data_IF_145204469266
#
_entry.id   IF_145204469266
#
_cell.length_a   1.000
_cell.length_b   1.000
_cell.length_c   1.000
_cell.angle_alpha   90.00
_cell.angle_beta   90.00
_cell.angle_gamma   90.00
#
_symmetry.space_group_name_H-M   'P 1'
#
loop_
_entity.id
_entity.type
_entity.pdbx_description
1 polymer ?
#
# COMPACT_ATOMS: atom_id res chain seq x y z
N UNK A 1 16.03 -14.98 6.38
CA UNK A 1 16.31 -13.54 6.71
C UNK A 1 18.06 -13.44 7.26
N UNK A 2 18.03 -11.58 6.23
CA UNK A 2 19.44 -11.18 6.09
C UNK A 2 19.58 -10.57 8.09
N UNK A 3 20.49 -10.86 8.37
CA UNK A 3 20.69 -9.99 9.93
C UNK A 3 20.24 -7.88 9.64
N UNK A 4 19.74 -8.07 10.84
CA UNK A 4 19.19 -6.50 11.07
C UNK A 4 20.55 -5.71 10.46
N UNK A 5 20.59 -4.88 10.32
CA UNK A 5 21.85 -4.22 9.88
C UNK A 5 22.51 -3.42 11.35
N UNK A 6 23.22 -3.07 12.05
CA UNK A 6 23.60 -2.05 12.90
C UNK A 6 24.15 -0.66 12.16
N UNK A 7 24.14 0.29 13.20
CA UNK A 7 25.04 1.53 13.07
C UNK A 7 26.39 1.14 12.30
N UNK A 8 27.08 0.58 13.12
CA UNK A 8 28.66 0.17 12.78
C UNK A 8 28.58 -0.56 11.60
N UNK A 9 27.70 -2.22 11.62
CA UNK A 9 27.68 -2.11 9.79
C UNK A 9 27.44 -1.02 9.20
N UNK A 10 26.30 -0.51 8.91
CA UNK A 10 26.06 0.62 7.90
C UNK A 10 27.66 1.24 7.56
N UNK A 11 28.13 2.01 8.86
CA UNK A 11 29.40 2.85 8.77
C UNK A 11 30.44 1.77 7.83
N UNK A 12 30.47 0.47 8.36
CA UNK A 12 31.54 -0.22 7.70
C UNK A 12 31.11 -0.38 6.44
N UNK A 13 30.06 -0.72 6.11
CA UNK A 13 29.90 -0.83 4.43
C UNK A 13 29.96 0.32 3.73
N UNK A 14 29.81 1.07 3.98
CA UNK A 14 29.57 2.85 3.52
C UNK A 14 31.49 2.67 3.26
N UNK A 15 32.12 3.08 4.31
CA UNK A 15 33.50 2.82 4.35
C UNK A 15 34.08 2.17 2.95
N UNK A 16 33.93 0.71 2.73
CA UNK A 16 34.78 -0.71 2.75
C UNK A 16 33.79 -0.58 1.20
N UNK A 17 32.68 0.19 0.41
CA UNK A 17 32.10 0.02 -0.52
C UNK A 17 32.00 1.22 -1.38
N UNK A 18 32.96 2.54 -0.72
CA UNK A 18 33.50 4.20 -1.11
C UNK A 18 32.01 4.74 -1.69
N UNK A 19 30.61 4.46 -0.48
CA UNK A 19 29.36 4.89 -0.87
C UNK A 19 29.63 6.37 -1.23
N UNK A 20 29.12 7.27 -2.01
CA UNK A 20 29.39 8.34 -2.99
C UNK A 20 28.21 9.09 -1.68
N UNK A 21 27.01 8.60 -1.54
CA UNK A 21 25.90 9.68 -1.28
C UNK A 21 24.89 8.37 -0.53
N UNK A 22 24.38 8.93 0.91
CA UNK A 22 23.04 8.56 1.22
C UNK A 22 21.92 9.12 1.20
N UNK A 23 20.63 8.38 0.58
CA UNK A 23 19.79 8.77 0.94
C UNK A 23 19.30 8.32 1.85
N UNK A 24 18.00 9.71 2.51
CA UNK A 24 16.98 9.64 3.94
C UNK A 24 15.65 9.41 2.94
N UNK A 25 15.05 8.52 3.41
CA UNK A 25 13.96 8.13 2.62
C UNK A 25 12.60 8.47 3.89
N UNK A 26 11.46 9.45 3.54
CA UNK A 26 10.30 8.85 4.36
C UNK A 26 9.26 9.70 3.33
N UNK A 27 7.94 9.67 4.11
CA UNK A 27 6.70 9.50 3.63
C UNK A 27 6.24 11.51 3.62
N UNK A 28 5.67 11.65 2.76
CA UNK A 28 4.20 12.45 3.36
C UNK A 28 3.11 11.91 4.11
N UNK A 29 1.95 12.46 4.29
CA UNK A 29 0.48 11.87 4.86
C UNK A 29 -0.08 10.96 3.31
N UNK A 30 0.43 11.72 2.46
CA UNK A 30 -0.49 10.99 1.23
C UNK A 30 0.55 9.81 0.89
N UNK A 31 1.22 9.64 1.46
CA UNK A 31 2.46 8.66 0.80
C UNK A 31 3.30 8.36 -0.49
N UNK A 32 3.56 10.31 -0.28
CA UNK A 32 4.43 10.11 -1.63
C UNK A 32 6.26 10.42 -0.94
N UNK A 33 6.89 9.65 -1.74
CA UNK A 33 8.05 9.60 -1.18
C UNK A 33 9.14 10.78 -1.47
N UNK A 34 9.72 11.50 0.20
CA UNK A 34 10.38 12.58 0.07
C UNK A 34 11.60 11.80 0.58
N UNK A 35 12.62 12.72 0.02
CA UNK A 35 14.41 12.39 0.08
C UNK A 35 15.20 13.85 0.35
N UNK A 36 16.43 13.85 0.79
CA UNK A 36 17.30 14.51 1.01
C UNK A 36 18.78 13.46 1.16
N UNK A 37 20.15 14.08 0.41
CA UNK A 37 20.85 13.27 0.29
C UNK A 37 22.29 13.40 1.54
N UNK A 38 23.13 12.70 2.50
CA UNK A 38 24.16 13.49 3.27
C UNK A 38 25.26 12.71 2.10
N UNK A 39 26.08 13.51 2.98
CA UNK A 39 27.82 12.91 2.24
C UNK A 39 28.27 11.55 3.36
N UNK A 40 28.56 10.60 3.04
CA UNK A 40 29.39 10.07 4.07
C UNK A 40 30.04 10.39 5.44
N UNK A 41 30.50 11.65 5.54
CA UNK A 41 31.17 12.55 6.18
C UNK A 41 30.13 13.04 7.65
N UNK A 42 29.15 12.64 7.47
CA UNK A 42 27.86 13.39 8.03
C UNK A 42 27.02 11.96 8.52
N UNK A 43 27.54 10.83 8.23
CA UNK A 43 26.72 9.10 8.83
C UNK A 43 27.20 8.96 10.08
N UNK A 44 27.95 9.58 10.74
CA UNK A 44 28.07 9.03 11.94
C UNK A 44 27.62 9.69 12.52
N UNK A 45 26.94 11.11 12.57
CA UNK A 45 26.22 11.76 13.32
C UNK A 45 24.63 11.63 13.10
N UNK A 46 24.31 11.93 11.94
CA UNK A 46 23.47 11.55 11.60
C UNK A 46 22.47 10.06 12.40
N UNK A 47 23.16 9.07 12.35
CA UNK A 47 22.89 7.61 12.79
C UNK A 47 22.82 7.72 14.25
N UNK A 48 23.92 9.11 15.01
CA UNK A 48 23.47 8.99 16.51
C UNK A 48 22.36 10.17 16.91
N UNK A 49 22.26 11.21 15.88
CA UNK A 49 21.71 12.48 16.71
C UNK A 49 20.51 12.60 15.38
N UNK A 50 20.24 12.01 14.00
CA UNK A 50 19.77 12.53 12.68
C UNK A 50 20.08 13.28 12.12
N UNK A 51 19.45 14.12 11.52
CA UNK A 51 19.40 14.96 10.48
C UNK A 51 18.35 16.10 10.85
N UNK A 52 18.76 17.10 11.06
CA UNK A 52 17.34 18.23 11.13
C UNK A 52 17.40 18.68 9.38
N UNK A 53 16.00 19.05 9.56
CA UNK A 53 15.72 19.66 8.27
C UNK A 53 14.37 20.31 8.18
N UNK A 54 13.48 21.18 7.56
CA UNK A 54 12.32 21.63 7.71
C UNK A 54 11.11 21.01 7.01
N UNK A 55 10.53 20.97 7.68
CA UNK A 55 9.12 20.28 7.86
C UNK A 55 7.98 20.82 6.98
N UNK A 56 8.09 22.19 7.49
CA UNK A 56 7.01 23.12 7.03
C UNK A 56 6.22 23.09 5.58
N UNK A 57 7.10 22.50 4.46
CA UNK A 57 6.99 22.14 3.11
C UNK A 57 6.34 21.09 2.59
N UNK A 58 6.25 20.32 4.17
CA UNK A 58 6.04 18.78 3.38
C UNK A 58 4.52 18.99 3.55
N UNK A 59 3.65 18.30 2.90
CA UNK A 59 2.25 17.57 2.64
C UNK A 59 1.61 16.99 4.13
N UNK A 60 1.03 18.09 5.16
CA UNK A 60 0.10 17.32 6.39
C UNK A 60 1.10 17.01 7.60
N UNK A 61 2.59 17.38 7.49
CA UNK A 61 3.58 18.22 8.34
C UNK A 61 3.14 19.10 9.25
N UNK A 62 4.12 19.75 9.56
CA UNK A 62 4.34 21.02 10.69
C UNK A 62 4.05 22.12 10.02
N UNK A 63 3.78 23.32 11.12
CA UNK A 63 3.16 24.75 10.40
C UNK A 63 4.71 25.36 10.72
N UNK A 64 4.62 26.85 10.07
CA UNK A 64 5.89 27.10 9.58
C UNK A 64 6.51 27.72 11.00
N UNK A 65 6.03 27.75 12.10
CA UNK A 65 5.95 28.24 13.13
C UNK A 65 6.95 26.70 13.97
N UNK A 66 6.58 25.76 13.55
CA UNK A 66 7.10 24.51 14.40
C UNK A 66 7.79 23.53 13.01
N UNK A 67 8.61 24.08 12.57
CA UNK A 67 8.96 23.76 11.02
C UNK A 67 10.21 22.85 11.62
N UNK A 68 11.35 22.80 12.08
CA UNK A 68 11.88 21.95 12.52
C UNK A 68 12.50 20.32 12.80
N UNK A 69 12.84 19.66 11.77
CA UNK A 69 12.62 18.28 12.01
C UNK A 69 13.40 17.42 12.17
N UNK A 70 14.06 16.16 12.65
CA UNK A 70 14.63 15.59 12.87
C UNK A 70 14.21 14.40 11.91
N UNK A 71 15.55 14.14 10.98
CA UNK A 71 15.18 12.62 10.00
C UNK A 71 15.77 11.70 10.53
N UNK A 72 15.91 10.38 11.70
CA UNK A 72 16.18 9.55 11.79
C UNK A 72 16.53 8.22 11.57
N UNK A 73 17.66 8.06 10.46
CA UNK A 73 17.81 6.90 9.92
C UNK A 73 17.68 5.63 10.56
N UNK A 74 16.95 5.29 9.79
CA UNK A 74 16.57 3.26 10.16
C UNK A 74 18.31 2.67 9.76
N UNK A 75 19.24 1.92 10.46
CA UNK A 75 19.94 1.21 9.60
C UNK A 75 19.37 -0.10 8.97
N UNK A 76 18.48 -0.80 9.76
CA UNK A 76 18.12 -1.88 9.03
C UNK A 76 17.86 -2.16 8.20
N UNK A 77 16.80 -0.34 7.54
CA UNK A 77 16.64 -0.39 6.29
C UNK A 77 17.82 -0.23 5.18
N UNK A 78 19.01 0.28 5.30
CA UNK A 78 20.03 0.38 4.57
C UNK A 78 19.98 -0.47 3.32
N UNK A 79 20.31 -0.15 2.25
CA UNK A 79 20.24 -0.35 0.64
C UNK A 79 20.92 0.34 -0.01
N UNK A 80 21.79 -0.35 -1.06
CA UNK A 80 21.72 0.24 -1.86
C UNK A 80 20.87 0.28 -3.00
N UNK A 81 21.15 1.13 -4.16
CA UNK A 81 20.40 1.42 -5.20
C UNK A 81 21.07 1.09 -6.04
N UNK A 82 20.27 -0.20 -6.80
CA UNK A 82 21.09 -0.62 -7.49
C UNK A 82 20.97 0.19 -8.99
N UNK A 83 19.82 0.94 -9.66
CA UNK A 83 19.91 2.06 -10.87
C UNK A 83 21.17 3.13 -10.65
N UNK A 84 21.88 3.34 -9.31
CA UNK A 84 23.15 4.37 -9.70
C UNK A 84 24.65 3.68 -10.11
N UNK A 85 24.94 4.61 -10.71
CA UNK A 85 26.78 4.19 -10.57
C UNK A 85 27.14 3.00 -10.17
N UNK A 86 27.75 2.15 -10.64
CA UNK A 86 28.62 0.73 -9.85
C UNK A 86 29.87 1.54 -9.19
N UNK A 87 30.38 2.74 -10.04
CA UNK A 87 31.42 3.29 -9.56
C UNK A 87 31.43 4.37 -8.54
N UNK A 88 30.38 4.89 -8.34
CA UNK A 88 29.75 6.07 -7.34
C UNK A 88 28.61 5.37 -6.87
N UNK A 89 28.73 4.45 -5.80
CA UNK A 89 27.56 3.93 -5.52
C UNK A 89 26.77 4.52 -3.93
N UNK A 90 25.15 4.72 -4.60
CA UNK A 90 24.19 5.22 -3.86
C UNK A 90 23.14 4.63 -2.96
N UNK A 91 23.68 4.91 -1.65
CA UNK A 91 22.69 3.91 -1.02
C UNK A 91 21.46 4.55 -0.26
N UNK A 92 20.68 4.10 0.25
CA UNK A 92 19.15 4.93 0.81
C UNK A 92 18.53 4.12 2.24
N UNK A 93 18.48 4.84 3.23
CA UNK A 93 17.51 4.61 4.40
C UNK A 93 16.40 5.03 4.82
N UNK A 94 15.20 4.86 5.48
CA UNK A 94 14.03 5.22 5.82
C UNK A 94 14.40 5.64 7.04
N UNK A 95 13.77 6.69 7.45
CA UNK A 95 14.12 7.33 8.30
C UNK A 95 12.73 7.52 9.38
N UNK A 96 12.67 7.26 10.40
CA UNK A 96 11.59 8.06 11.71
C UNK A 96 11.74 9.33 11.95
N UNK A 97 10.56 10.10 11.94
CA UNK A 97 10.78 11.51 11.75
C UNK A 97 10.13 12.08 13.37
N UNK A 98 11.17 12.67 14.49
CA UNK A 98 11.06 13.08 15.39
C UNK A 98 10.84 14.48 15.32
N UNK A 99 10.25 15.07 16.41
CA UNK A 99 10.56 16.58 17.04
C UNK A 99 12.13 17.07 17.26
N UNK A 100 12.37 17.92 17.61
CA UNK A 100 13.85 18.90 17.77
C UNK A 100 13.88 18.30 19.60
N UNK A 101 13.60 18.08 20.58
CA UNK A 101 13.47 17.02 21.75
C UNK A 101 13.73 15.62 21.69
N UNK A 102 13.73 14.71 20.06
CA UNK A 102 14.03 13.61 20.09
C UNK A 102 12.17 12.72 20.32
N UNK A 103 11.90 13.19 20.73
CA UNK A 103 9.97 12.27 20.72
C UNK A 103 10.07 12.17 19.11
N UNK A 104 9.04 11.00 19.28
CA UNK A 104 8.39 10.66 17.96
C UNK A 104 7.38 11.52 17.25
N UNK A 105 7.43 12.24 15.94
CA UNK A 105 6.83 13.09 15.15
C UNK A 105 5.02 12.81 14.98
N UNK A 106 3.97 12.86 16.04
CA UNK A 106 2.59 12.05 15.53
C UNK A 106 2.36 12.32 14.59
N UNK A 107 2.56 13.24 13.25
CA UNK A 107 2.37 13.28 11.72
C UNK A 107 3.19 12.16 10.69
N UNK A 108 4.17 11.61 11.23
CA UNK A 108 4.91 10.63 10.58
C UNK A 108 4.03 9.36 10.51
N UNK A 109 3.63 9.30 9.23
CA UNK A 109 3.09 7.89 9.03
C UNK A 109 3.66 6.13 8.90
N UNK A 110 5.15 6.61 9.62
CA UNK A 110 6.07 5.40 9.45
C UNK A 110 6.04 4.94 10.88
N UNK A 111 5.86 6.38 11.95
CA UNK A 111 5.27 5.71 13.18
C UNK A 111 3.61 5.85 13.80
N UNK A 112 3.13 6.17 13.05
CA UNK A 112 2.04 5.32 13.25
C UNK A 112 1.54 4.26 12.95
N UNK A 113 2.55 3.17 11.96
CA UNK A 113 2.11 1.98 11.64
C UNK A 113 3.30 1.34 12.95
N UNK A 114 4.14 1.78 13.37
CA UNK A 114 4.67 1.24 13.82
C UNK A 114 4.30 1.00 15.72
N UNK A 115 3.14 2.11 15.57
CA UNK A 115 2.36 2.43 17.07
C UNK A 115 1.76 1.17 16.85
N UNK A 116 0.86 0.77 16.11
CA UNK A 116 -0.11 -0.33 15.94
C UNK A 116 0.15 -1.22 16.11
N UNK A 117 1.93 -1.65 14.84
CA UNK A 117 2.23 -2.91 15.21
C UNK A 117 2.67 -3.38 16.90
N UNK A 118 3.12 -2.14 17.59
CA UNK A 118 3.60 -2.76 18.64
C UNK A 118 2.41 -2.75 19.59
N UNK A 119 0.88 -2.66 19.11
CA UNK A 119 -0.23 -3.09 20.30
C UNK A 119 -0.36 -4.14 19.98
N UNK A 120 -0.29 -4.64 18.59
CA UNK A 120 -0.75 -5.89 18.19
C UNK A 120 0.98 -7.04 18.78
N UNK A 121 2.18 -6.41 18.82
CA UNK A 121 3.27 -7.47 19.35
C UNK A 121 3.10 -7.44 21.41
N UNK A 122 2.38 -6.32 21.95
CA UNK A 122 2.34 -6.62 23.24
C UNK A 122 1.38 -7.63 23.84
N UNK A 123 0.31 -8.23 22.20
CA UNK A 123 -0.41 -9.38 22.60
C UNK A 123 0.01 -10.66 22.28
N UNK A 124 1.56 -10.32 22.13
CA UNK A 124 2.32 -11.72 21.57
C UNK A 124 2.23 -12.02 20.09
N UNK A 125 1.60 -10.87 18.81
CA UNK A 125 1.31 -11.59 17.58
C UNK A 125 2.36 -10.95 17.00
N UNK A 126 2.82 -11.07 15.72
CA UNK A 126 3.49 -10.57 14.65
C UNK A 126 2.52 -10.30 13.55
N UNK A 127 2.53 -9.27 12.79
CA UNK A 127 1.59 -8.88 11.55
C UNK A 127 2.39 -9.56 9.98
N UNK A 128 2.13 -9.95 9.19
CA UNK A 128 2.89 -10.60 8.27
C UNK A 128 1.66 -10.08 6.94
N UNK A 129 2.39 -9.10 5.71
CA UNK A 129 2.17 -8.96 4.93
C UNK A 129 2.61 -9.54 3.49
N UNK A 130 1.79 -9.62 2.32
CA UNK A 130 2.06 -9.81 1.05
C UNK A 130 1.05 -8.75 -0.04
N UNK A 131 1.60 -7.55 0.24
CA UNK A 131 0.91 -7.23 -1.17
C UNK A 131 1.05 -7.29 -2.73
N UNK A 132 0.37 -7.54 -3.54
CA UNK A 132 0.38 -7.54 -5.07
C UNK A 132 0.26 -6.33 -5.69
N UNK A 133 1.13 -5.42 -6.23
CA UNK A 133 1.25 -4.25 -6.98
C UNK A 133 0.83 -4.14 -8.45
N UNK A 134 -0.03 -3.48 -8.50
CA UNK A 134 -0.52 -3.60 -10.00
C UNK A 134 0.08 -2.35 -10.63
N UNK A 135 0.21 -1.53 -11.56
CA UNK A 135 0.52 -0.85 -12.50
C UNK A 135 0.53 -0.43 -13.71
N UNK A 136 0.59 0.59 -14.52
CA UNK A 136 0.65 0.62 -15.66
C UNK A 136 1.73 0.97 -15.96
N UNK A 137 2.16 1.16 -17.83
CA UNK A 137 3.40 1.43 -18.49
C UNK A 137 2.97 1.83 -19.18
N UNK A 138 3.33 3.42 -19.78
CA UNK A 138 2.91 4.24 -20.98
C UNK A 138 4.12 4.61 -21.59
N UNK A 139 3.82 5.21 -22.67
CA UNK A 139 4.82 5.65 -23.41
C UNK A 139 5.96 6.89 -22.86
N UNK A 140 5.00 7.66 -22.14
CA UNK A 140 5.00 9.16 -21.46
C UNK A 140 3.99 9.69 -20.09
N UNK A 141 4.24 10.50 -19.92
CA UNK A 141 3.66 11.05 -18.45
C UNK A 141 2.46 12.09 -19.02
N UNK A 142 2.38 12.67 -19.75
CA UNK A 142 1.34 13.38 -20.31
C UNK A 142 -0.36 12.93 -20.84
N UNK A 143 0.24 11.79 -21.80
CA UNK A 143 -1.01 10.68 -21.95
C UNK A 143 -0.85 9.57 -21.70
N UNK A 144 -1.91 8.37 -20.93
CA UNK A 144 -1.91 7.37 -21.11
C UNK A 144 -1.75 6.36 -22.20
N UNK A 145 -0.89 6.97 -22.91
CA UNK A 145 -0.35 6.24 -24.56
C UNK A 145 0.37 4.48 -24.29
N UNK A 146 -0.53 3.65 -24.24
CA UNK A 146 -0.37 2.12 -24.32
C UNK A 146 0.81 1.85 -25.30
N UNK A 147 1.59 1.18 -24.69
CA UNK A 147 3.31 0.87 -25.16
C UNK A 147 3.02 -0.95 -25.74
N UNK A 148 1.86 -1.72 -25.09
CA UNK A 148 1.26 -3.02 -25.95
C UNK A 148 -0.48 -3.47 -25.83
N UNK A 149 -0.66 -3.94 -26.10
CA UNK A 149 -2.02 -4.85 -25.73
C UNK A 149 -1.99 -5.84 -25.48
N UNK A 150 -1.11 -6.56 -24.97
CA UNK A 150 -1.27 -7.82 -23.74
C UNK A 150 -2.22 -8.07 -22.89
N UNK A 151 -3.09 -9.04 -22.44
CA UNK A 151 -3.47 -9.70 -21.52
C UNK A 151 -3.14 -10.31 -20.72
N UNK A 152 -3.99 -10.73 -19.44
CA UNK A 152 -3.27 -11.84 -18.72
C UNK A 152 -2.46 -13.06 -18.89
N UNK A 153 -1.82 -12.80 -18.20
CA UNK A 153 -0.84 -13.82 -18.71
C UNK A 153 -0.40 -14.28 -19.92
N UNK A 154 -0.29 -13.13 -20.55
CA UNK A 154 0.09 -13.11 -22.49
C UNK A 154 1.64 -12.73 -22.08
N UNK A 155 2.03 -13.68 -23.14
CA UNK A 155 3.65 -14.09 -23.46
C UNK A 155 4.10 -13.01 -24.86
N UNK A 156 5.29 -12.74 -25.13
CA UNK A 156 5.83 -12.15 -26.12
C UNK A 156 5.27 -13.26 -27.73
N UNK A 157 5.38 -12.36 -28.05
CA UNK A 157 4.98 -10.89 -28.55
C UNK A 157 4.13 -10.30 -28.31
N UNK A 158 3.07 -10.41 -27.59
CA UNK A 158 2.05 -9.58 -27.06
C UNK A 158 2.19 -9.04 -26.16
N UNK A 159 2.88 -9.32 -24.76
CA UNK A 159 3.55 -8.59 -23.85
C UNK A 159 5.05 -8.12 -24.33
N UNK A 160 5.30 -6.95 -24.26
CA UNK A 160 6.39 -5.90 -24.53
C UNK A 160 7.19 -5.79 -23.72
N UNK A 161 6.81 -5.71 -22.86
CA UNK A 161 7.17 -5.56 -21.40
C UNK A 161 8.02 -6.18 -20.05
N UNK A 162 8.23 -7.45 -20.76
CA UNK A 162 8.27 -8.63 -19.87
C UNK A 162 9.96 -8.05 -19.34
N UNK A 163 10.55 -7.34 -20.17
CA UNK A 163 12.10 -7.15 -19.78
C UNK A 163 12.31 -6.28 -19.08
N UNK A 164 11.22 -5.31 -18.72
CA UNK A 164 11.16 -4.03 -17.62
C UNK A 164 11.09 -4.59 -16.69
N UNK A 165 10.04 -5.86 -16.45
CA UNK A 165 9.25 -6.45 -15.43
C UNK A 165 10.83 -6.76 -14.44
N UNK A 166 11.23 -8.00 -15.41
CA UNK A 166 12.71 -8.63 -14.91
C UNK A 166 13.55 -8.02 -14.65
N UNK A 167 13.76 -7.10 -15.35
CA UNK A 167 15.44 -5.55 -14.33
C UNK A 167 14.76 -5.14 -13.59
N UNK A 168 13.34 -4.93 -13.55
CA UNK A 168 12.72 -4.46 -11.86
C UNK A 168 13.09 -5.42 -11.00
N UNK A 169 12.74 -6.90 -11.02
CA UNK A 169 13.15 -7.98 -10.41
C UNK A 169 14.38 -7.95 -10.01
N UNK A 170 15.14 -8.07 -10.73
CA UNK A 170 16.92 -7.97 -10.38
C UNK A 170 17.32 -6.69 -9.78
N UNK A 171 16.90 -5.67 -10.17
CA UNK A 171 17.08 -4.23 -8.87
C UNK A 171 16.52 -4.67 -7.39
N UNK A 172 15.33 -5.41 -6.93
CA UNK A 172 14.64 -6.01 -6.35
C UNK A 172 15.65 -6.86 -5.71
N UNK A 173 15.71 -7.83 -6.03
CA UNK A 173 16.33 -9.21 -5.52
C UNK A 173 18.11 -8.22 -5.19
N UNK A 174 18.49 -7.39 -5.98
CA UNK A 174 19.36 -6.97 -5.53
C UNK A 174 19.61 -6.23 -3.82
N UNK A 175 18.68 -5.82 -3.72
CA UNK A 175 18.31 -5.18 -2.19
C UNK A 175 17.76 -5.87 -1.52
N UNK A 176 18.15 -7.15 -1.88
CA UNK A 176 17.35 -8.76 -0.66
C UNK A 176 15.63 -8.58 -1.02
N UNK A 177 14.85 -7.86 -1.83
CA UNK A 177 13.75 -8.04 -1.42
C UNK A 177 13.45 -9.12 -2.25
N UNK A 178 12.40 -9.98 -1.53
CA UNK A 178 11.83 -11.73 -2.04
C UNK A 178 10.99 -11.10 -3.55
N UNK A 179 10.75 -11.77 -5.04
CA UNK A 179 9.73 -11.54 -5.39
C UNK A 179 9.17 -12.94 -5.72
N UNK A 180 7.98 -13.45 -5.80
CA UNK A 180 7.14 -14.34 -5.97
C UNK A 180 6.83 -14.80 -7.40
N UNK A 181 6.72 -14.09 -8.24
CA UNK A 181 6.36 -14.33 -9.60
C UNK A 181 5.87 -13.00 -10.34
N UNK A 182 5.73 -12.66 -11.19
CA UNK A 182 5.20 -11.42 -12.28
C UNK A 182 4.67 -11.73 -13.37
N UNK A 183 3.65 -11.27 -14.31
CA UNK A 183 3.13 -11.39 -14.87
C UNK A 183 2.30 -9.96 -15.73
N UNK A 184 2.28 -10.15 -17.10
CA UNK A 184 1.20 -9.12 -17.40
C UNK A 184 -0.71 -9.29 -16.84
N UNK A 185 -0.89 -7.74 -17.06
CA UNK A 185 -2.21 -7.82 -16.23
C UNK A 185 -3.41 -7.97 -17.25
N UNK A 186 -4.82 -7.76 -16.98
CA UNK A 186 -5.48 -8.13 -17.78
C UNK A 186 -5.97 -6.73 -18.66
N UNK A 187 -5.45 -5.21 -18.52
CA UNK A 187 -5.34 -4.64 -18.98
C UNK A 187 -4.00 -4.31 -19.81
N UNK A 188 -4.73 -3.81 -21.24
CA UNK A 188 -3.09 -3.12 -22.27
C UNK A 188 -2.36 -2.41 -21.06
N UNK A 189 -0.35 -2.77 -21.99
CA UNK A 189 0.15 -2.11 -20.90
C UNK A 189 0.21 -2.23 -19.34
N UNK A 190 -0.73 -3.07 -18.61
CA UNK A 190 -1.06 -3.37 -17.18
C UNK A 190 0.03 -4.43 -16.65
N UNK A 191 0.98 -4.78 -15.93
CA UNK A 191 1.60 -5.49 -15.10
C UNK A 191 1.19 -6.02 -13.29
N UNK A 192 2.02 -6.91 -13.09
CA UNK A 192 1.93 -7.17 -11.54
C UNK A 192 3.46 -7.76 -11.24
N UNK A 193 3.46 -7.57 -10.46
CA UNK A 193 5.08 -7.85 -9.04
C UNK A 193 4.49 -8.44 -7.87
N UNK A 194 4.46 -9.36 -7.67
CA UNK A 194 4.37 -9.62 -6.39
C UNK A 194 5.50 -9.94 -5.12
N UNK A 195 5.29 -9.34 -4.22
CA UNK A 195 6.00 -9.36 -3.28
C UNK A 195 6.12 -10.51 -2.29
N UNK A 196 7.22 -11.69 -1.88
CA UNK A 196 6.89 -12.71 -1.00
C UNK A 196 6.36 -12.07 0.24
N UNK A 197 5.73 -12.44 1.49
CA UNK A 197 4.98 -11.65 2.47
C UNK A 197 6.72 -11.85 3.18
N UNK A 198 6.63 -10.83 4.11
CA UNK A 198 7.20 -10.05 5.08
C UNK A 198 6.95 -9.79 6.43
N UNK A 199 6.98 -9.11 7.44
CA UNK A 199 6.64 -8.63 8.43
C UNK A 199 6.26 -7.66 7.92
N UNK A 200 5.17 -6.87 9.47
CA UNK A 200 4.73 -5.34 8.51
C UNK A 200 5.24 -4.04 8.02
N UNK A 201 6.21 -4.20 8.99
CA UNK A 201 6.62 -2.50 8.53
C UNK A 201 7.85 -2.80 7.49
N UNK A 202 8.86 -3.74 7.43
CA UNK A 202 9.77 -4.17 6.26
C UNK A 202 8.96 -4.10 5.04
N UNK A 203 7.15 -4.55 5.38
CA UNK A 203 6.52 -4.38 4.20
C UNK A 203 6.44 -3.18 3.34
N UNK A 204 5.87 -2.71 4.29
CA UNK A 204 5.62 -1.26 4.06
C UNK A 204 6.38 -0.31 3.22
N UNK A 205 7.95 -0.70 3.81
CA UNK A 205 9.20 -0.18 3.46
C UNK A 205 9.35 -0.76 2.02
N UNK A 206 9.05 -1.78 1.46
CA UNK A 206 8.97 -2.88 0.55
C UNK A 206 8.08 -2.23 -0.15
N UNK A 207 6.92 -1.85 -0.65
CA UNK A 207 6.15 -1.60 -1.36
C UNK A 207 6.45 -0.25 -1.35
N UNK A 208 6.52 0.65 -1.16
CA UNK A 208 7.57 1.92 -1.56
C UNK A 208 8.67 1.84 -1.75
N UNK A 209 9.58 0.44 -1.36
CA UNK A 209 11.28 0.51 -2.62
C UNK A 209 10.42 -0.09 -4.13
N UNK A 210 9.45 -0.86 -3.89
CA UNK A 210 9.10 -1.32 -5.51
C UNK A 210 8.56 -0.15 -6.12
N UNK A 211 7.80 0.84 -5.79
CA UNK A 211 7.13 1.65 -6.81
C UNK A 211 8.39 2.67 -7.03
N UNK A 212 9.54 2.91 -6.29
CA UNK A 212 10.31 3.56 -7.20
C UNK A 212 11.43 2.79 -7.35
N UNK A 213 11.59 1.47 -7.33
CA UNK A 213 12.75 0.81 -8.72
C UNK A 213 11.50 0.70 -10.12
N UNK A 214 10.10 -0.04 -9.54
CA UNK A 214 9.40 0.27 -11.01
C UNK A 214 9.61 2.00 -11.76
N UNK A 215 9.18 2.78 -11.18
CA UNK A 215 9.36 4.26 -12.00
C UNK A 215 10.83 4.38 -12.79
N UNK A 216 11.68 3.83 -11.48
CA UNK A 216 13.11 4.08 -12.08
C UNK A 216 13.91 3.27 -13.08
N UNK A 217 13.36 2.24 -13.44
CA UNK A 217 14.04 1.11 -14.34
C UNK A 217 12.91 1.53 -15.93
N UNK A 218 11.81 1.73 -15.60
CA UNK A 218 10.82 2.61 -16.66
C UNK A 218 11.40 3.82 -17.26
N UNK A 219 11.92 4.53 -16.22
CA UNK A 219 12.81 5.75 -16.89
C UNK A 219 13.89 5.41 -17.68
N UNK A 220 14.87 5.05 -17.09
CA UNK A 220 15.94 4.83 -17.46
C UNK A 220 15.58 3.42 -19.03
N UNK A 221 14.49 3.22 -19.26
CA UNK A 221 14.14 2.57 -20.49
C UNK A 221 13.39 3.33 -21.50
N UNK A 222 13.04 4.62 -20.92
CA UNK A 222 12.49 5.57 -21.70
C UNK A 222 10.91 5.24 -21.95
N UNK A 223 10.44 4.85 -20.61
CA UNK A 223 9.04 4.85 -20.35
C UNK A 223 8.81 5.02 -19.18
N UNK A 224 7.37 5.69 -18.83
CA UNK A 224 6.76 5.64 -18.10
C UNK A 224 5.82 4.81 -17.17
N UNK A 225 6.37 4.82 -15.79
CA UNK A 225 5.31 3.92 -14.87
C UNK A 225 4.35 4.66 -13.90
N UNK A 226 3.19 4.17 -13.83
CA UNK A 226 2.51 5.04 -13.27
C UNK A 226 1.20 3.59 -11.94
N UNK A 227 1.62 3.85 -10.65
CA UNK A 227 0.47 3.35 -10.10
C UNK A 227 -0.62 4.16 -9.72
N UNK A 228 -1.35 4.62 -10.75
CA UNK A 228 -2.42 5.67 -10.76
C UNK A 228 -3.92 4.32 -10.90
N UNK A 229 -4.75 4.70 -9.99
CA UNK A 229 -5.79 3.05 -10.05
C UNK A 229 -6.61 2.78 -11.28
N UNK A 230 -6.96 4.26 -12.15
CA UNK A 230 -7.65 3.85 -13.44
C UNK A 230 -6.82 4.96 -13.77
N UNK A 231 -5.75 4.66 -14.57
CA UNK A 231 -5.38 5.65 -15.71
C UNK A 231 -6.32 5.08 -17.16
N UNK A 232 -7.10 4.27 -17.76
CA UNK A 232 -7.60 3.84 -19.23
C UNK A 232 -8.95 3.81 -18.61
N UNK A 233 -10.08 4.85 -19.54
CA UNK A 233 -11.52 4.70 -19.39
C UNK A 233 -11.66 3.04 -20.10
N UNK A 234 -12.82 2.31 -20.10
CA UNK A 234 -13.10 0.89 -20.12
C UNK A 234 -12.36 -0.03 -20.16
N UNK A 235 -11.18 -0.01 -19.45
CA UNK A 235 -10.09 -1.22 -19.10
C UNK A 235 -10.10 -1.36 -17.43
N UNK A 236 -9.50 -2.54 -17.15
CA UNK A 236 -9.52 -2.52 -15.42
C UNK A 236 -8.34 -1.39 -15.13
N UNK A 237 -7.99 -1.13 -13.65
CA UNK A 237 -7.82 -1.26 -12.90
C UNK A 237 -7.06 -1.00 -12.28
N UNK A 238 -6.09 -0.43 -11.31
CA UNK A 238 -4.72 -1.34 -10.50
C UNK A 238 -5.22 -1.39 -9.19
N UNK A 239 -5.17 -2.69 -8.71
CA UNK A 239 -5.55 -3.06 -7.20
C UNK A 239 -3.85 -3.02 -6.39
N UNK A 240 -4.07 -3.51 -5.25
CA UNK A 240 -2.80 -3.36 -4.66
C UNK A 240 -3.79 -4.25 -3.37
N UNK A 241 -4.09 -5.78 -4.31
CA UNK A 241 -4.34 -6.86 -2.83
C UNK A 241 -3.45 -7.51 -2.05
N UNK A 242 -4.26 -7.06 -0.83
CA UNK A 242 -3.01 -7.30 0.54
C UNK A 242 -3.22 -8.36 1.09
N UNK A 243 -2.43 -9.66 0.87
CA UNK A 243 -2.44 -10.69 2.22
C UNK A 243 -2.20 -10.39 3.23
N UNK A 244 -2.73 -10.88 4.40
CA UNK A 244 -2.79 -10.38 5.73
C UNK A 244 -3.05 -11.90 6.38
N UNK A 245 -1.42 -12.05 7.20
CA UNK A 245 -1.66 -13.13 8.68
C UNK A 245 -1.41 -12.16 9.71
N UNK A 246 -1.74 -13.11 10.94
CA UNK A 246 -1.07 -12.84 12.28
C UNK A 246 -0.30 -14.20 12.61
N UNK A 247 0.93 -13.99 13.03
CA UNK A 247 1.62 -15.12 13.77
C UNK A 247 1.95 -14.67 15.44
N UNK A 248 1.89 -16.19 16.42
CA UNK A 248 2.07 -16.21 17.74
C UNK A 248 3.24 -17.25 17.53
N UNK A 249 4.46 -16.38 17.91
CA UNK A 249 5.93 -16.88 17.58
C UNK A 249 5.80 -18.13 16.02
N UNK A 250 6.00 -19.31 15.80
CA UNK A 250 5.78 -19.92 14.75
C UNK A 250 4.58 -20.56 14.16
N UNK A 251 3.35 -19.87 14.96
CA UNK A 251 2.32 -20.63 14.71
C UNK A 251 1.57 -19.68 13.84
N UNK A 252 0.58 -19.99 13.14
CA UNK A 252 -0.10 -19.32 12.49
C UNK A 252 -1.13 -19.12 12.87
N UNK A 253 -1.59 -17.85 13.37
CA UNK A 253 -2.80 -17.68 14.58
C UNK A 253 -4.23 -17.80 13.96
N UNK A 254 -3.98 -17.90 12.08
CA UNK A 254 -5.17 -17.45 12.01
C UNK A 254 -5.80 -19.32 11.28
N UNK A 255 -5.05 -20.03 11.47
CA UNK A 255 -4.95 -21.94 11.22
C UNK A 255 -6.39 -22.68 12.10
N UNK A 256 -7.39 -23.08 11.87
CA UNK A 256 -7.42 -24.07 13.10
C UNK A 256 -7.99 -25.36 12.00
N UNK A 257 -7.29 -26.59 12.14
CA UNK A 257 -7.61 -27.72 11.79
C UNK A 257 -8.77 -28.31 11.47
N UNK A 258 -9.51 -27.95 12.43
CA UNK A 258 -11.29 -28.96 12.63
C UNK A 258 -12.41 -28.04 12.44
N UNK A 259 -12.23 -26.45 11.96
CA UNK A 259 -12.86 -25.47 10.95
C UNK A 259 -12.69 -26.28 9.56
N UNK A 260 -14.05 -26.10 8.81
CA UNK A 260 -14.57 -26.55 7.52
C UNK A 260 -13.66 -25.62 6.64
N UNK A 261 -12.98 -24.19 7.00
CA UNK A 261 -13.05 -23.48 6.36
C UNK A 261 -11.20 -23.02 6.76
N UNK A 262 -10.52 -24.23 7.82
CA UNK A 262 -9.63 -24.45 8.40
C UNK A 262 -8.84 -22.63 8.34
N UNK A 263 -10.20 -21.99 9.46
CA UNK A 263 -9.93 -20.62 9.71
C UNK A 263 -10.23 -20.41 11.73
N UNK A 264 -9.14 -20.16 12.12
CA UNK A 264 -9.53 -20.39 13.51
C UNK A 264 -10.46 -19.06 13.92
N UNK A 265 -11.24 -19.05 15.05
CA UNK A 265 -11.97 -17.84 15.91
C UNK A 265 -11.74 -16.37 15.52
N UNK A 266 -10.00 -16.58 15.31
CA UNK A 266 -9.24 -14.95 15.71
C UNK A 266 -9.38 -14.79 13.81
N UNK A 267 -8.91 -15.13 13.01
CA UNK A 267 -9.57 -15.26 11.58
C UNK A 267 -10.90 -14.70 11.11
N UNK A 268 -12.28 -15.77 11.59
CA UNK A 268 -13.14 -15.16 11.49
C UNK A 268 -13.52 -13.80 12.16
N UNK A 269 -12.97 -13.77 13.23
CA UNK A 269 -13.51 -12.29 13.79
C UNK A 269 -12.81 -10.79 12.89
N UNK A 270 -11.45 -11.14 12.76
CA UNK A 270 -10.54 -10.23 11.94
C UNK A 270 -11.31 -10.00 10.14
N UNK A 271 -11.32 -10.84 9.80
CA UNK A 271 -12.30 -11.09 8.49
C UNK A 271 -13.51 -10.09 8.89
N UNK A 272 -14.41 -10.71 9.78
CA UNK A 272 -15.37 -9.58 10.06
C UNK A 272 -15.27 -8.42 10.58
N UNK A 273 -14.26 -7.95 11.39
CA UNK A 273 -13.39 -6.70 11.75
C UNK A 273 -12.91 -5.59 10.22
N UNK A 274 -12.42 -6.55 9.42
CA UNK A 274 -12.13 -5.67 7.94
C UNK A 274 -13.38 -5.23 7.14
N UNK A 275 -14.41 -6.01 7.48
CA UNK A 275 -15.60 -5.54 6.77
C UNK A 275 -16.21 -5.10 7.32
N UNK A 276 -16.67 -5.01 8.71
CA UNK A 276 -17.28 -3.83 9.42
C UNK A 276 -17.07 -2.99 9.55
N UNK A 277 -15.60 -2.44 9.18
CA UNK A 277 -14.61 -1.00 9.12
C UNK A 277 -14.22 -0.66 7.86
N UNK A 278 -14.64 -1.47 6.31
CA UNK A 278 -14.63 -1.35 5.08
C UNK A 278 -14.70 -0.04 4.77
N UNK A 279 -16.02 0.54 5.21
CA UNK A 279 -16.13 2.08 3.95
C UNK A 279 -15.76 2.76 6.00
N UNK A 280 -15.15 3.08 6.03
CA UNK A 280 -14.61 3.97 6.90
C UNK A 280 -12.80 3.83 6.98
N UNK A 281 -12.47 3.08 6.29
CA UNK A 281 -11.21 2.77 5.65
C UNK A 281 -10.91 3.32 4.30
N UNK A 282 -11.70 3.24 3.68
CA UNK A 282 -11.69 3.42 2.03
C UNK A 282 -11.30 4.63 1.75
N UNK A 283 -11.24 6.24 2.61
CA UNK A 283 -10.65 7.48 2.44
C UNK A 283 -9.10 6.95 2.63
N UNK A 284 -8.48 5.96 3.01
CA UNK A 284 -6.95 5.41 3.44
C UNK A 284 -6.82 4.59 2.47
N UNK A 285 -7.53 3.59 2.26
CA UNK A 285 -6.71 2.65 1.31
C UNK A 285 -7.16 2.77 -0.23
N UNK A 286 -7.50 3.80 -0.79
CA UNK A 286 -8.40 4.07 -1.49
C UNK A 286 -8.91 5.82 -1.64
N UNK A 287 -7.18 6.66 -1.67
CA UNK A 287 -7.41 7.81 -1.02
C UNK A 287 -7.34 8.95 -2.38
N UNK A 288 -7.74 8.82 -3.79
CA UNK A 288 -7.87 9.32 -4.84
C UNK A 288 -9.32 9.69 -5.29
N UNK A 289 -9.45 10.46 -5.74
CA UNK A 289 -10.47 10.68 -6.50
C UNK A 289 -10.73 9.67 -7.70
N UNK A 290 -9.24 9.16 -8.18
CA UNK A 290 -8.96 8.34 -9.01
C UNK A 290 -9.30 6.85 -8.73
N UNK A 291 -9.56 6.88 -7.63
CA UNK A 291 -9.19 5.39 -6.75
C UNK A 291 -10.96 4.92 -6.81
N UNK A 292 -12.11 5.78 -7.29
CA UNK A 292 -13.24 5.43 -7.50
C UNK A 292 -13.58 5.39 -8.91
N UNK A 293 -12.68 5.88 -9.43
CA UNK A 293 -12.77 5.44 -11.09
C UNK A 293 -12.61 3.71 -11.37
N UNK A 294 -11.64 3.15 -10.13
CA UNK A 294 -11.20 1.86 -9.81
C UNK A 294 -12.52 1.01 -9.26
N UNK A 295 -12.80 1.71 -8.55
CA UNK A 295 -14.26 0.85 -7.14
C UNK A 295 -15.43 1.34 -8.54
N UNK A 296 -15.71 0.19 -9.20
CA UNK A 296 -17.02 0.27 -10.35
C UNK A 296 -17.22 -1.62 -10.46
N UNK A 297 -17.92 -1.48 -10.77
CA UNK A 297 -18.53 -2.90 -11.43
C UNK A 297 -18.59 -3.45 -12.33
N UNK A 298 -17.84 -4.46 -12.57
CA UNK A 298 -17.56 -5.13 -14.10
C UNK A 298 -16.30 -4.42 -14.35
N UNK A 299 -15.05 -4.71 -13.72
CA UNK A 299 -14.22 -4.41 -13.58
C UNK A 299 -12.99 -5.02 -12.70
N UNK A 300 -13.31 -6.28 -12.55
CA UNK A 300 -12.82 -7.53 -11.59
C UNK A 300 -11.94 -6.50 -9.97
N UNK A 301 -12.66 -5.42 -9.92
CA UNK A 301 -12.50 -4.49 -8.45
C UNK A 301 -13.69 -4.63 -7.98
N UNK A 302 -13.56 -5.29 -6.33
CA UNK A 302 -14.38 -5.54 -4.98
C UNK A 302 -15.04 -3.76 -4.75
N UNK A 303 -16.38 -4.48 -5.42
CA UNK A 303 -17.02 -3.14 -5.01
C UNK A 303 -17.89 -3.33 -3.75
N UNK A 304 -18.42 -4.45 -3.48
CA UNK A 304 -19.09 -5.13 -2.56
C UNK A 304 -18.50 -5.68 -0.79
N UNK A 305 -18.78 -4.99 0.17
CA UNK A 305 -18.61 -5.79 1.58
C UNK A 305 -19.33 -6.98 1.66
N UNK A 306 -18.15 -8.06 1.04
CA UNK A 306 -18.24 -9.71 0.93
C UNK A 306 -17.21 -10.21 1.55
N UNK A 307 -17.50 -11.61 1.59
CA UNK A 307 -15.86 -12.26 1.69
C UNK A 307 -15.98 -13.87 0.91
N UNK A 308 -15.29 -14.27 0.63
CA UNK A 308 -15.65 -15.81 -0.06
C UNK A 308 -14.38 -16.70 0.43
N UNK A 309 -14.42 -17.72 -0.46
CA UNK A 309 -13.11 -18.56 -0.35
C UNK A 309 -12.22 -18.86 -1.99
N UNK A 310 -13.91 -18.63 -3.06
CA UNK A 310 -13.43 -18.76 -4.55
C UNK A 310 -14.10 -17.84 -5.55
N UNK A 311 -14.74 -16.89 -4.76
CA UNK A 311 -15.00 -15.76 -5.88
C UNK A 311 -14.43 -14.83 -5.56
N UNK A 312 -13.87 -13.69 -6.84
CA UNK A 312 -12.93 -12.86 -7.11
C UNK A 312 -13.89 -11.28 -6.88
N UNK A 313 -15.12 -11.83 -6.68
CA UNK A 313 -15.83 -10.20 -6.78
C UNK A 313 -16.11 -9.77 -5.22
N UNK A 314 -15.65 -10.49 -4.75
CA UNK A 314 -15.71 -9.89 -3.28
C UNK A 314 -14.41 -9.18 -2.81
N UNK A 315 -14.71 -8.40 -1.81
CA UNK A 315 -14.02 -7.48 -0.84
C UNK A 315 -12.86 -8.51 -0.38
N UNK A 316 -12.94 -9.20 0.44
CA UNK A 316 -12.14 -10.52 1.05
C UNK A 316 -12.32 -11.93 0.55
N UNK A 317 -11.08 -12.48 0.12
CA UNK A 317 -10.83 -13.45 -0.03
C UNK A 317 -10.16 -14.35 0.64
N UNK A 318 -10.47 -15.61 1.12
CA UNK A 318 -9.72 -16.57 1.84
C UNK A 318 -9.26 -17.43 0.46
N UNK A 319 -7.87 -17.63 0.72
CA UNK A 319 -7.35 -18.58 -0.24
C UNK A 319 -7.34 -19.91 -0.07
N UNK A 320 -7.38 -21.45 -0.94
CA UNK A 320 -7.67 -22.17 -0.03
C UNK A 320 -6.97 -22.77 0.53
N UNK A 321 -6.73 -23.85 1.50
CA UNK A 321 -5.64 -24.31 1.83
C UNK A 321 -4.98 -25.37 1.38
N UNK A 322 -3.88 -25.54 1.63
CA UNK A 322 -2.93 -26.69 1.10
C UNK A 322 -2.74 -27.47 2.07
N UNK A 323 -2.69 -28.93 2.10
CA UNK A 323 -2.67 -29.77 2.76
C UNK A 323 -0.75 -29.75 3.69
N UNK A 324 -0.63 -29.70 4.69
CA UNK A 324 0.82 -29.18 5.24
C UNK A 324 1.05 -28.27 5.27
N UNK A 325 0.33 -26.81 4.94
CA UNK A 325 0.62 -25.56 4.81
C UNK A 325 -0.22 -24.47 5.44
N UNK A 326 -0.09 -25.32 6.64
CA UNK A 326 -0.36 -24.41 8.02
C UNK A 326 -0.19 -22.72 7.67
N UNK A 327 0.73 -22.71 7.73
CA UNK A 327 1.42 -21.28 7.96
C UNK A 327 1.60 -20.26 6.42
N UNK A 328 0.29 -21.22 5.84
CA UNK A 328 0.14 -20.06 4.63
C UNK A 328 -1.20 -19.75 4.46
N UNK A 329 -1.69 -20.00 5.60
CA UNK A 329 -2.92 -19.63 5.95
C UNK A 329 -3.51 -17.65 6.03
N UNK A 330 -3.99 -17.33 4.92
CA UNK A 330 -4.25 -15.91 5.19
C UNK A 330 -5.64 -15.58 4.89
N UNK A 331 -5.92 -14.39 4.77
CA UNK A 331 -7.01 -13.33 3.68
C UNK A 331 -6.13 -12.54 2.93
N UNK A 332 -7.08 -12.76 2.08
CA UNK A 332 -6.38 -11.42 1.01
C UNK A 332 -7.50 -10.15 1.04
N UNK A 333 -7.52 -8.72 1.48
CA UNK A 333 -8.25 -8.10 1.37
C UNK A 333 -7.81 -6.84 0.14
N UNK A 334 -8.62 -7.13 -1.05
CA UNK A 334 -8.93 -6.61 -2.39
C UNK A 334 -9.10 -5.31 -2.91
N UNK A 335 -9.55 -4.72 -1.92
CA UNK A 335 -10.40 -3.16 -1.86
C UNK A 335 -9.14 -2.19 -2.20
N UNK A 336 -7.57 -2.00 -1.41
CA UNK A 336 -6.39 -1.25 -1.66
C UNK A 336 -6.61 -0.86 -3.02
N UNK A 337 -5.82 0.11 -3.33
CA UNK A 337 -5.25 0.36 -4.58
C UNK A 337 -3.43 0.88 -4.19
N UNK A 338 -2.89 0.99 -5.24
CA UNK A 338 -1.22 0.45 -5.29
C UNK A 338 -0.79 2.08 -5.21
N UNK A 339 -1.54 3.37 -5.08
CA UNK A 339 -1.17 4.82 -4.81
C UNK A 339 -1.73 5.07 -3.51
N UNK A 340 -2.30 4.41 -2.47
CA UNK A 340 -2.19 4.51 -1.27
C UNK A 340 -1.26 4.84 -0.49
N UNK A 341 -0.82 5.56 1.00
CA UNK A 341 -0.07 5.63 1.65
C UNK A 341 0.11 4.14 2.35
N UNK A 342 1.31 3.44 2.05
CA UNK A 342 1.11 1.85 2.43
C UNK A 342 1.12 1.58 4.63
N UNK A 343 2.13 2.41 4.61
CA UNK A 343 2.17 2.93 6.21
C UNK A 343 0.38 2.88 6.63
N UNK A 344 -0.28 3.84 6.25
CA UNK A 344 -1.24 4.47 6.49
C UNK A 344 -2.63 3.17 6.41
N UNK A 345 -2.46 2.79 5.20
CA UNK A 345 -2.92 1.59 4.57
C UNK A 345 -2.86 0.15 5.84
N UNK A 346 -1.96 0.11 5.74
CA UNK A 346 -1.62 -1.44 6.77
C UNK A 346 -1.85 -1.22 8.03
N UNK A 347 -2.18 0.02 8.68
CA UNK A 347 -2.16 0.47 10.03
C UNK A 347 -3.67 0.61 10.10
N UNK A 348 -4.69 0.65 9.31
CA UNK A 348 -6.05 0.79 9.10
C UNK A 348 -6.71 -0.81 8.90
N UNK A 349 -6.18 -1.42 8.34
CA UNK A 349 -6.41 -2.52 8.11
C UNK A 349 -5.76 -3.86 9.61
N UNK A 350 -4.70 -3.40 9.63
CA UNK A 350 -4.86 -4.24 10.76
C UNK A 350 -6.06 -4.05 12.22
N UNK A 351 -5.49 -2.15 12.22
CA UNK A 351 -6.44 -1.83 13.67
C UNK A 351 -8.24 -2.38 13.25
N UNK A 352 -8.35 -1.93 12.03
CA UNK A 352 -9.76 -2.98 12.04
C UNK A 352 -10.20 -4.57 12.36
N UNK A 353 -9.17 -5.40 11.48
CA UNK A 353 -9.01 -6.62 11.70
C UNK A 353 -8.98 -6.77 13.38
N UNK A 354 -8.12 -6.00 14.01
CA UNK A 354 -7.65 -6.79 15.68
C UNK A 354 -9.27 -6.01 16.69
N UNK A 355 -9.74 -5.25 15.73
CA UNK A 355 -11.18 -4.28 16.27
C UNK A 355 -12.16 -5.83 16.60
N UNK A 356 -12.09 -6.52 15.63
CA UNK A 356 -12.56 -7.30 15.22
C UNK A 356 -12.99 -8.71 16.27
N UNK A 357 -11.15 -8.70 16.38
CA UNK A 357 -10.85 -9.74 17.40
C UNK A 357 -11.33 -9.52 18.49
N UNK A 358 -10.71 -8.64 19.28
CA UNK A 358 -11.15 -7.45 20.54
C UNK A 358 -12.87 -7.68 21.18
N UNK A 359 -13.27 -7.39 20.31
CA UNK A 359 -14.99 -7.62 20.41
C UNK A 359 -15.46 -8.62 19.76
N UNK A 360 -15.01 -9.71 19.38
CA UNK A 360 -15.97 -10.91 19.02
C UNK A 360 -16.45 -10.80 17.92
N UNK A 361 -16.32 -9.76 16.75
CA UNK A 361 -17.23 -9.93 15.58
C UNK A 361 -17.67 -11.03 15.02
N UNK A 362 -18.66 -11.53 14.68
CA UNK A 362 -18.80 -12.63 14.03
C UNK A 362 -18.85 -12.35 12.45
N UNK A 363 -18.27 -13.47 11.89
CA UNK A 363 -18.22 -13.39 10.55
C UNK A 363 -19.24 -14.19 9.82
N UNK A 364 -20.20 -13.42 8.86
CA UNK A 364 -21.17 -13.61 7.96
C UNK A 364 -21.00 -14.73 7.16
N UNK A 365 -22.09 -15.60 6.71
CA UNK A 365 -22.10 -16.69 5.78
C UNK A 365 -21.19 -16.56 4.47
N UNK A 366 -20.27 -16.96 4.17
CA UNK A 366 -19.31 -16.61 2.68
C UNK A 366 -20.71 -16.42 1.58
N UNK A 367 -20.05 -15.59 0.60
CA UNK A 367 -20.57 -15.47 -0.96
C UNK A 367 -20.15 -15.59 -1.61
N UNK A 368 -20.24 -17.39 -2.06
CA UNK A 368 -19.75 -18.13 -3.44
C UNK A 368 -20.35 -17.73 -4.44
N UNK A 369 -21.72 -17.00 -4.83
CA UNK A 369 -22.47 -16.77 -6.21
C UNK A 369 -21.53 -15.56 -6.66
N UNK A 370 -21.98 -14.91 -8.02
CA UNK A 370 -21.36 -13.82 -8.40
C UNK A 370 -21.89 -12.50 -8.13
N UNK A 371 -21.46 -12.20 -7.42
CA UNK A 371 -22.33 -10.83 -6.82
C UNK A 371 -22.72 -9.70 -7.70
N UNK A 372 -21.79 -9.02 -8.79
CA UNK A 372 -22.47 -8.60 -9.89
C UNK A 372 -23.35 -8.95 -10.75
N UNK A 373 -23.45 -10.26 -10.94
CA UNK A 373 -25.21 -10.61 -11.60
C UNK A 373 -26.39 -11.11 -10.37
N UNK A 374 -26.38 -10.39 -8.65
CA UNK A 374 -27.02 -10.09 -8.50
C UNK A 374 -27.91 -8.93 -8.43
N UNK A 375 -29.56 -8.90 -8.28
CA UNK A 375 -29.70 -7.38 -7.99
C UNK A 375 -29.29 -7.24 -7.26
N UNK A 376 -30.44 -5.43 -6.87
CA UNK A 376 -29.77 -4.60 -5.50
C UNK A 376 -31.17 -5.57 -4.30
N UNK A 377 -32.12 -6.61 -4.54
CA UNK A 377 -33.06 -6.90 -3.63
C UNK A 377 -32.20 -8.44 -2.85
N UNK A 378 -31.98 -8.83 -4.12
CA UNK A 378 -31.12 -10.20 -3.37
C UNK A 378 -29.75 -9.76 -2.82
N UNK A 379 -28.72 -8.48 -3.10
CA UNK A 379 -27.75 -8.57 -2.24
C UNK A 379 -28.42 -7.59 -0.78
N UNK A 380 -29.37 -6.90 -1.26
CA UNK A 380 -30.09 -6.07 0.52
C UNK A 380 -30.50 -7.52 1.07
N UNK A 381 -31.32 -8.51 0.72
CA UNK A 381 -31.45 -9.51 1.63
C UNK A 381 -30.32 -10.83 2.13
N UNK A 382 -29.22 -10.65 1.25
CA UNK A 382 -28.06 -11.03 1.40
C UNK A 382 -27.15 -10.54 2.23
N UNK A 383 -27.63 -9.03 2.90
CA UNK A 383 -27.25 -8.28 4.15
C UNK A 383 -25.38 -7.39 3.51
N UNK A 384 -25.38 -6.88 1.68
CA UNK A 384 -24.16 -7.18 1.45
C UNK A 384 -24.33 -5.62 1.27
N UNK A 385 -23.41 -4.42 1.63
CA UNK A 385 -23.33 -3.57 1.69
C UNK A 385 -22.02 -3.36 0.42
N UNK A 386 -22.41 -1.79 -0.11
CA UNK A 386 -21.09 -1.42 -1.40
C UNK A 386 -20.25 -0.65 -0.22
N UNK A 387 -18.93 -0.29 -1.11
CA UNK A 387 -17.76 0.67 -0.06
C UNK A 387 -18.53 1.93 -1.14
N UNK A 388 -17.80 3.15 -0.28
CA UNK A 388 -18.19 4.42 -0.83
C UNK A 388 -17.85 3.93 -2.49
N UNK A 389 -18.71 5.31 -3.72
CA UNK A 389 -19.03 5.14 -4.54
C UNK A 389 -17.69 6.32 -5.09
N UNK A 390 -17.92 7.10 -3.84
CA UNK A 390 -16.79 9.12 -4.48
C UNK A 390 -15.99 8.93 -3.06
N UNK A 391 -14.69 9.60 -3.24
CA UNK A 391 -14.14 10.21 -2.27
C UNK A 391 -14.80 11.06 -1.31
N UNK A 392 -15.85 12.05 -1.87
CA UNK A 392 -17.03 12.32 -0.91
C UNK A 392 -17.64 11.39 0.39
N UNK A 393 -17.93 10.32 -0.39
CA UNK A 393 -18.60 9.44 0.82
C UNK A 393 -17.63 8.75 1.60
N UNK A 394 -16.13 8.55 1.13
CA UNK A 394 -15.58 8.04 2.05
C UNK A 394 -15.10 8.73 2.72
N UNK A 395 -14.88 10.00 2.67
CA UNK A 395 -14.98 11.32 3.44
C UNK A 395 -15.63 11.27 4.91
N UNK A 396 -16.56 11.18 4.24
CA UNK A 396 -18.29 11.28 5.27
C UNK A 396 -17.70 9.81 6.36
N UNK A 397 -18.01 9.07 5.76
CA UNK A 397 -17.57 7.19 6.60
C UNK A 397 -16.22 8.22 7.11
N UNK A 398 -15.30 8.39 6.97
CA UNK A 398 -13.85 8.28 7.77
C UNK A 398 -14.56 9.39 8.81
N UNK A 399 -14.91 10.97 8.26
CA UNK A 399 -15.04 11.45 9.54
C UNK A 399 -15.90 11.28 11.00
N UNK A 400 -16.55 10.04 10.75
CA UNK A 400 -17.41 9.98 11.50
C UNK A 400 -16.82 8.73 12.51
N UNK A 401 -15.55 8.33 12.18
CA UNK A 401 -15.24 6.80 13.12
C UNK A 401 -13.93 7.33 13.22
N UNK A 402 -14.37 6.65 15.16
CA UNK A 402 -13.67 7.11 16.59
C UNK A 402 -12.05 6.03 16.24
N UNK A 403 -12.56 4.80 15.09
CA UNK A 403 -11.50 4.06 15.26
C UNK A 403 -10.53 4.53 14.17
N UNK A 404 -10.79 4.86 13.19
CA UNK A 404 -9.98 6.05 12.18
C UNK A 404 -9.05 7.05 12.58
N UNK A 405 -9.52 8.00 13.19
CA UNK A 405 -9.04 8.81 14.35
C UNK A 405 -8.16 8.30 15.47
N UNK A 406 -8.72 7.23 16.18
CA UNK A 406 -7.84 6.34 16.86
C UNK A 406 -6.14 5.80 16.46
N UNK A 407 -6.78 5.25 15.50
CA UNK A 407 -5.48 4.53 14.68
C UNK A 407 -4.60 5.38 13.93
N UNK A 408 -4.92 6.86 13.73
CA UNK A 408 -4.13 7.64 12.58
C UNK A 408 -3.73 8.83 13.59
N UNK A 409 -4.56 8.64 14.73
CA UNK A 409 -3.88 10.20 15.69
C UNK A 409 -4.46 11.37 14.86
N UNK A 410 -5.01 12.33 16.13
CA UNK A 410 -5.86 13.55 15.44
C UNK A 410 -5.14 14.41 14.20
N UNK A 411 -4.08 13.91 14.47
CA UNK A 411 -2.85 14.90 13.91
C UNK A 411 -3.13 14.55 11.83
N UNK A 412 -2.44 13.48 11.71
CA UNK A 412 -2.65 12.44 10.53
C UNK A 412 -4.70 12.40 10.03
N UNK A 413 -5.26 12.25 11.35
CA UNK A 413 -6.50 12.24 10.20
C UNK A 413 -7.45 13.40 10.55
N UNK A 414 -6.67 14.47 10.69
CA UNK A 414 -7.13 15.77 10.57
C UNK A 414 -6.70 16.19 9.52
N UNK A 415 -5.51 16.07 8.97
CA UNK A 415 -4.20 16.82 7.73
C UNK A 415 -5.01 15.88 6.30
N UNK A 416 -5.07 14.80 7.11
CA UNK A 416 -6.36 13.30 5.46
C UNK A 416 -7.50 14.16 5.12
N UNK A 417 -8.67 14.71 6.25
CA UNK A 417 -9.13 15.03 5.73
C UNK A 417 -9.52 16.39 5.10
N UNK A 418 -8.71 17.26 5.87
CA UNK A 418 -8.57 18.72 4.92
C UNK A 418 -8.15 18.86 3.69
N UNK A 419 -6.97 17.69 3.41
CA UNK A 419 -6.30 17.56 2.04
C UNK A 419 -7.39 17.16 1.26
N UNK A 420 -7.97 16.07 1.81
CA UNK A 420 -9.35 14.92 1.04
C UNK A 420 -10.35 16.20 0.51
N UNK A 421 -10.75 16.80 1.37
CA UNK A 421 -11.87 17.67 1.10
C UNK A 421 -11.23 18.94 -0.14
N UNK A 422 -10.06 19.49 0.03
CA UNK A 422 -9.41 20.02 -0.95
C UNK A 422 -9.39 19.71 -2.34
N UNK A 423 -9.16 18.40 -2.70
CA UNK A 423 -9.35 17.37 -3.61
C UNK A 423 -10.48 17.24 -4.06
N UNK A 424 -11.21 16.93 -3.77
CA UNK A 424 -12.89 16.78 -4.08
C UNK A 424 -12.97 18.06 -4.25
N UNK A 425 -13.28 19.41 -4.09
CA UNK A 425 -13.89 20.61 -4.35
C UNK A 425 -13.20 20.84 -5.47
N UNK A 426 -11.84 20.35 -5.75
CA UNK A 426 -11.44 20.81 -6.82
C UNK A 426 -12.15 20.08 -7.87
N UNK A 427 -12.31 18.80 -7.59
CA UNK A 427 -12.37 17.83 -8.76
C UNK A 427 -14.44 18.03 -8.90
N UNK A 428 -15.43 18.63 -8.33
CA UNK A 428 -16.21 18.54 -8.56
C UNK A 428 -17.00 19.99 -9.25
N UNK A 429 -15.77 20.93 -8.95
CA UNK A 429 -16.04 22.06 -9.70
C UNK A 429 -15.00 22.42 -11.12
N UNK A 430 -14.33 20.80 -11.56
CA UNK A 430 -14.12 20.89 -12.99
C UNK A 430 -14.93 20.40 -13.95
N UNK A 431 -15.04 21.21 -14.86
CA UNK A 431 -16.06 20.70 -15.99
C UNK A 431 -14.82 19.62 -16.85
N UNK A 432 -15.21 18.66 -17.10
CA UNK A 432 -14.83 17.13 -17.69
C UNK A 432 -14.84 17.24 -19.36
N UNK A 433 -14.40 16.95 -20.42
CA UNK A 433 -14.54 16.48 -21.80
C UNK A 433 -16.12 15.70 -21.73
N UNK A 434 -15.93 14.84 -21.42
CA UNK A 434 -17.32 13.98 -20.99
C UNK A 434 -18.52 14.92 -21.12
N UNK A 435 -18.28 15.99 -20.24
CA UNK A 435 -19.71 17.89 -19.97
C UNK A 435 -19.40 18.22 -21.26
N UNK A 436 -18.53 18.50 -21.41
CA UNK A 436 -18.49 19.24 -22.87
C UNK A 436 -19.20 18.32 -23.74
N UNK A 437 -18.43 17.36 -24.13
CA UNK A 437 -18.82 16.43 -25.63
C UNK A 437 -20.24 16.27 -25.34
N UNK A 438 -20.77 15.67 -24.37
CA UNK A 438 -21.96 15.29 -24.29
C UNK A 438 -23.28 16.68 -23.71
N UNK A 439 -23.15 17.71 -23.45
CA UNK A 439 -23.71 18.79 -22.90
C UNK A 439 -23.60 19.44 -23.69
N UNK A 440 -22.64 20.46 -24.22
CA UNK A 440 -22.82 21.83 -24.43
C UNK A 440 -23.52 21.48 -26.22
N UNK A 441 -23.47 20.42 -26.90
CA UNK A 441 -24.08 20.38 -27.94
C UNK A 441 -25.78 20.31 -28.04
N UNK A 442 -26.36 20.33 -26.85
CA UNK A 442 -27.90 20.25 -26.52
C UNK A 442 -28.25 20.90 -25.82
N UNK A 443 -27.73 21.21 -24.32
CA UNK A 443 -28.39 22.04 -23.62
C UNK A 443 -27.84 23.80 -23.97
#
# INVERSE_FOLDING_TARGET
>A
MSESKTPKDVIKIVKERNVSFIQFWFTDVLGILKSFSITPSELEEALSEGMGFDGSSVEGFARIEESDMIAKPDPATFQFLPWRPKDRPVARMFCDILEPDGTPYVGDPRYVFKRILAKVAEQGYTYYLGPELEYFYFENNETPKIIDKGGYFDAPPLDTAGHLRRDTIFALQEMGIQVEYSHHEVAPSQHEIDLRYDEGLRMADTALTMRITVKEIARQNGVYATFMPKPLFGENGSGMHTHQSLFKGDANAFYDASDQYHLSAMAKSYIAGIMAHAREMALVTNQWVNSYKRLVPGYEAPVYVAWARRNRSTMVRVPMYKPGKEKATRIEFRSPDPACNPYLAFAVMLAAGMKGVEENYQLPEPIEEDIYEMDEIARERAGITSLPGSLYEALQEMEKSELMRETLGDHIFNKLIANKKIEWDRYRTHVSEFEISNYLPIL
#
